data_IF_114530679483
#
_entry.id   IF_114530679483
#
_cell.length_a   1.000
_cell.length_b   1.000
_cell.length_c   1.000
_cell.angle_alpha   90.00
_cell.angle_beta   90.00
_cell.angle_gamma   90.00
#
_symmetry.space_group_name_H-M   'P 1'
#
loop_
_entity.id
_entity.type
_entity.pdbx_description
1 polymer ?
#
# COMPACT_ATOMS: atom_id res chain seq x y z
N UNK A 1 -14.88 16.95 -7.48
CA UNK A 1 -14.14 17.44 -6.57
C UNK A 1 -13.90 16.06 -5.95
N UNK A 2 -12.53 16.06 -5.79
CA UNK A 2 -11.37 15.11 -5.38
C UNK A 2 -11.35 15.08 -3.88
N UNK A 3 -12.16 13.87 -3.08
CA UNK A 3 -12.16 13.96 -1.66
C UNK A 3 -10.51 13.17 -1.68
N UNK A 4 -9.52 13.90 -0.65
CA UNK A 4 -8.36 14.05 -0.16
C UNK A 4 -8.78 13.54 1.16
N UNK A 5 -9.02 12.42 1.91
CA UNK A 5 -8.75 12.25 3.29
C UNK A 5 -7.25 12.27 3.56
N UNK A 6 -6.82 13.46 4.54
CA UNK A 6 -5.74 13.17 5.03
C UNK A 6 -5.26 12.40 6.62
N UNK A 7 -5.04 11.70 6.82
CA UNK A 7 -4.42 11.02 8.58
C UNK A 7 -3.04 11.48 8.79
N UNK A 8 -2.91 11.97 10.19
CA UNK A 8 -1.55 11.81 10.23
C UNK A 8 -1.40 11.36 11.94
N UNK A 9 -1.12 9.75 11.57
CA UNK A 9 -0.47 8.78 12.90
C UNK A 9 0.53 9.80 13.57
N UNK A 10 1.08 10.05 14.72
CA UNK A 10 1.76 10.08 15.64
C UNK A 10 2.56 8.77 15.93
N UNK A 11 3.72 8.37 15.84
CA UNK A 11 4.47 7.42 16.56
C UNK A 11 3.98 7.15 17.73
N UNK A 12 3.36 5.90 18.55
CA UNK A 12 2.70 5.83 20.09
C UNK A 12 4.40 5.09 19.99
N UNK A 13 5.45 5.32 20.95
CA UNK A 13 6.33 4.23 21.49
C UNK A 13 5.65 3.19 22.12
N UNK A 14 4.98 2.00 21.52
CA UNK A 14 4.50 0.96 22.40
C UNK A 14 5.85 0.10 23.39
N UNK A 15 5.43 1.00 24.31
CA UNK A 15 6.28 0.33 25.57
C UNK A 15 6.08 -1.26 25.69
N UNK A 16 7.10 -2.17 25.01
CA UNK A 16 6.90 -3.58 26.06
C UNK A 16 8.12 -3.55 26.58
N UNK A 17 8.14 -3.77 27.93
CA UNK A 17 9.09 -4.23 28.48
C UNK A 17 9.77 -5.60 28.27
N UNK A 18 9.80 -6.55 27.03
CA UNK A 18 10.76 -8.05 26.91
C UNK A 18 11.16 -7.71 25.73
N UNK A 19 12.49 -7.44 25.44
CA UNK A 19 13.47 -7.76 24.40
C UNK A 19 13.57 -6.27 23.74
N UNK A 20 14.16 -5.88 24.53
CA UNK A 20 14.83 -4.60 23.95
C UNK A 20 15.97 -4.75 22.91
N UNK A 21 16.65 -5.91 22.94
CA UNK A 21 17.89 -6.04 21.71
C UNK A 21 16.90 -6.53 20.25
N UNK A 22 15.83 -6.77 20.34
CA UNK A 22 14.96 -8.10 19.43
C UNK A 22 14.24 -6.27 18.74
N UNK A 23 14.29 -5.34 19.34
CA UNK A 23 13.09 -4.29 19.17
C UNK A 23 13.89 -3.34 18.18
N UNK A 24 15.27 -3.41 19.04
CA UNK A 24 16.51 -2.35 18.14
C UNK A 24 16.49 -2.64 16.71
N UNK A 25 16.58 -3.85 16.64
CA UNK A 25 17.04 -4.62 15.58
C UNK A 25 15.04 -4.35 14.56
N UNK A 26 14.30 -4.43 15.04
CA UNK A 26 13.22 -4.59 14.16
C UNK A 26 12.73 -2.81 13.76
N UNK A 27 12.85 -2.01 14.76
CA UNK A 27 13.32 -0.28 14.43
C UNK A 27 13.69 -0.49 13.17
N UNK A 28 15.31 -0.38 13.20
CA UNK A 28 16.07 -0.44 12.29
C UNK A 28 16.05 -0.84 10.79
N UNK A 29 15.63 -2.23 10.68
CA UNK A 29 14.67 -3.11 9.33
C UNK A 29 13.26 -1.91 9.27
N UNK A 30 12.55 -2.03 10.11
CA UNK A 30 11.23 -0.85 9.66
C UNK A 30 11.60 0.52 8.68
N UNK A 31 12.59 0.88 9.78
CA UNK A 31 13.06 2.49 8.97
C UNK A 31 14.00 2.24 7.49
N UNK A 32 14.70 1.22 7.50
CA UNK A 32 15.19 1.01 6.41
C UNK A 32 14.39 0.64 5.21
N UNK A 33 13.37 -0.78 5.75
CA UNK A 33 12.27 -0.42 4.20
C UNK A 33 10.98 0.28 4.13
N UNK A 34 10.28 0.95 5.19
CA UNK A 34 9.78 2.47 5.18
C UNK A 34 10.54 3.66 5.37
N UNK A 35 11.22 4.25 4.95
CA UNK A 35 11.69 5.16 4.80
C UNK A 35 11.08 6.47 4.13
N UNK A 36 11.90 7.50 4.42
CA UNK A 36 11.42 8.69 2.96
C UNK A 36 11.25 9.14 1.64
N UNK A 37 11.89 7.72 1.30
CA UNK A 37 11.92 7.39 -0.18
C UNK A 37 10.81 6.43 -0.22
N UNK A 38 10.52 5.96 0.17
CA UNK A 38 9.54 4.70 0.22
C UNK A 38 7.74 5.04 0.27
N UNK A 39 6.86 4.63 -0.47
CA UNK A 39 5.20 4.76 -0.55
C UNK A 39 4.48 3.31 -0.51
N UNK A 40 3.88 3.09 0.40
CA UNK A 40 2.98 2.08 0.59
C UNK A 40 1.69 2.34 0.07
N UNK A 41 1.39 1.57 -1.09
CA UNK A 41 0.04 1.75 -1.54
C UNK A 41 -0.82 0.28 -2.06
N UNK A 42 -2.13 0.69 -2.11
CA UNK A 42 -3.08 -0.06 -2.30
C UNK A 42 -4.53 0.89 -2.97
N UNK A 43 -5.13 -0.28 -4.06
CA UNK A 43 -6.04 0.29 -4.74
C UNK A 43 -7.56 -0.56 -4.73
N UNK A 44 -8.78 0.23 -4.67
CA UNK A 44 -10.10 -0.74 -4.67
C UNK A 44 -10.53 -0.47 -5.89
N UNK A 45 -10.98 -1.72 -6.09
CA UNK A 45 -11.61 -1.23 -7.81
C UNK A 45 -13.17 -1.80 -7.69
N UNK A 46 -13.69 -1.50 -8.99
CA UNK A 46 -15.11 -2.15 -8.66
C UNK A 46 -15.48 -3.49 -9.38
N UNK A 47 -14.08 -3.96 -10.00
CA UNK A 47 -13.96 -5.82 -10.58
C UNK A 47 -12.90 -5.89 -10.72
N UNK A 48 -12.49 -6.70 -10.99
CA UNK A 48 -11.24 -7.63 -11.72
C UNK A 48 -10.68 -7.04 -12.97
N UNK A 49 -11.70 -6.61 -13.99
CA UNK A 49 -10.91 -6.32 -14.62
C UNK A 49 -10.66 -5.10 -15.28
N UNK A 50 -9.89 -4.21 -16.01
CA UNK A 50 -9.72 -3.43 -15.85
C UNK A 50 -10.05 -2.34 -16.81
N UNK A 51 -10.66 -3.27 -18.24
CA UNK A 51 -11.62 -2.57 -19.29
C UNK A 51 -13.14 -2.72 -18.85
N UNK A 52 -13.56 -3.17 -17.63
CA UNK A 52 -15.32 -3.01 -17.63
C UNK A 52 -15.37 -2.22 -16.14
N UNK A 53 -14.25 -2.36 -15.17
CA UNK A 53 -14.10 -1.45 -14.25
C UNK A 53 -13.12 -0.77 -13.76
N UNK A 54 -13.28 0.28 -12.66
CA UNK A 54 -12.33 1.33 -12.43
C UNK A 54 -12.05 1.79 -11.14
N UNK A 55 -10.97 1.85 -11.04
CA UNK A 55 -10.61 2.47 -9.36
C UNK A 55 -11.28 3.69 -8.86
N UNK A 56 -11.94 3.50 -7.98
CA UNK A 56 -12.43 3.99 -7.01
C UNK A 56 -11.79 4.54 -5.88
N UNK A 57 -11.05 3.80 -5.42
CA UNK A 57 -9.99 4.82 -4.28
C UNK A 57 -7.92 4.32 -4.49
N UNK A 58 -7.59 4.91 -4.38
CA UNK A 58 -6.18 4.49 -3.99
C UNK A 58 -5.83 4.80 -2.30
N UNK A 59 -5.67 4.04 -1.59
CA UNK A 59 -4.74 4.49 -0.35
C UNK A 59 -3.24 4.63 -0.44
N UNK A 60 -2.39 5.49 0.02
CA UNK A 60 -1.05 5.78 0.41
C UNK A 60 -0.64 5.86 1.44
N UNK A 61 0.41 5.38 1.81
CA UNK A 61 1.06 5.74 3.70
C UNK A 61 2.47 5.60 2.51
N UNK A 62 2.76 6.79 4.20
CA UNK A 62 4.39 7.46 3.26
C UNK A 62 5.09 8.07 5.00
N UNK A 63 6.08 8.34 5.16
CA UNK A 63 6.55 8.81 6.07
C UNK A 63 6.81 10.38 5.38
N UNK A 64 6.66 11.22 6.64
CA UNK A 64 7.07 12.47 6.40
C UNK A 64 7.02 13.17 7.65
N UNK A 65 8.58 13.50 7.96
CA UNK A 65 9.47 14.03 8.98
C UNK A 65 9.53 12.71 9.97
N UNK A 66 8.86 12.92 11.37
CA UNK A 66 8.35 11.86 12.45
C UNK A 66 7.25 10.98 12.33
N UNK A 67 6.20 11.69 11.15
CA UNK A 67 4.71 11.17 11.27
C UNK A 67 4.89 10.47 10.11
N UNK A 68 3.94 8.96 10.11
CA UNK A 68 3.09 8.53 9.10
C UNK A 68 1.88 8.97 8.70
N UNK A 69 1.80 9.57 7.39
CA UNK A 69 0.92 9.94 6.68
C UNK A 69 0.13 9.11 6.16
N UNK A 70 -1.27 9.34 5.94
CA UNK A 70 -1.82 7.99 4.76
C UNK A 70 -3.22 9.39 4.27
N UNK A 71 -2.90 8.81 3.05
CA UNK A 71 -3.68 9.92 2.27
C UNK A 71 -4.59 8.88 1.09
N UNK A 72 -5.99 8.74 0.92
CA UNK A 72 -7.18 8.36 0.08
C UNK A 72 -7.28 9.42 -1.16
N UNK A 73 -7.35 8.77 -1.85
CA UNK A 73 -7.91 9.15 -3.45
C UNK A 73 -9.13 9.11 -3.47
N UNK A 74 -10.37 9.55 -3.67
CA UNK A 74 -11.44 9.02 -3.89
C UNK A 74 -12.40 9.53 -4.89
N UNK A 75 -12.42 8.49 -5.61
CA UNK A 75 -13.26 9.14 -7.31
C UNK A 75 -15.24 7.59 -6.73
N UNK A 76 -16.14 9.17 -6.66
CA UNK A 76 -17.21 8.64 -6.35
C UNK A 76 -17.93 8.04 -7.92
N UNK A 77 -17.14 8.55 -8.66
CA UNK A 77 -18.13 8.00 -10.26
C UNK A 77 -16.83 7.88 -11.20
N UNK A 78 -17.02 6.88 -12.10
CA UNK A 78 -16.35 6.50 -13.32
C UNK A 78 -15.33 7.84 -13.77
N UNK A 79 -16.10 8.82 -13.93
CA UNK A 79 -15.57 10.13 -14.93
C UNK A 79 -14.53 10.83 -13.65
N UNK A 80 -14.36 10.75 -12.56
CA UNK A 80 -13.46 10.98 -11.54
C UNK A 80 -12.33 10.48 -11.51
N UNK A 81 -12.35 9.29 -12.04
CA UNK A 81 -11.37 8.40 -12.10
C UNK A 81 -9.85 8.81 -12.35
N UNK A 82 -9.98 9.66 -13.01
CA UNK A 82 -8.63 9.83 -14.22
C UNK A 82 -7.78 11.42 -13.09
N UNK A 83 -8.74 11.68 -13.03
CA UNK A 83 -8.42 12.89 -11.31
C UNK A 83 -7.65 11.95 -10.32
N UNK A 84 -8.38 10.87 -9.94
CA UNK A 84 -7.45 10.36 -8.86
C UNK A 84 -6.46 9.80 -9.18
N UNK A 85 -6.06 9.37 -10.25
CA UNK A 85 -5.08 8.47 -10.61
C UNK A 85 -3.91 9.56 -10.75
N UNK A 86 -4.23 11.18 -11.49
CA UNK A 86 -2.93 12.09 -12.08
C UNK A 86 -2.94 12.76 -10.32
N UNK A 87 -3.57 12.62 -9.43
CA UNK A 87 -3.29 12.80 -7.81
C UNK A 87 -2.27 11.83 -7.40
N UNK A 88 -2.25 10.72 -7.66
CA UNK A 88 -1.76 9.31 -7.22
C UNK A 88 -0.02 9.93 -7.93
N UNK A 89 -0.28 9.77 -9.19
CA UNK A 89 1.24 10.30 -9.85
C UNK A 89 1.55 11.35 -9.19
N UNK A 90 0.94 12.50 -9.04
CA UNK A 90 1.37 13.69 -8.48
C UNK A 90 2.38 13.56 -7.04
N UNK A 91 1.60 12.38 -6.32
CA UNK A 91 2.33 11.74 -5.03
C UNK A 91 3.32 11.17 -5.61
N UNK A 92 3.16 9.96 -6.07
CA UNK A 92 4.29 8.90 -6.48
C UNK A 92 5.45 9.32 -7.02
N UNK A 93 5.62 10.55 -7.36
CA UNK A 93 6.65 11.49 -7.71
C UNK A 93 7.73 11.89 -6.85
N UNK A 94 7.63 11.88 -5.89
CA UNK A 94 8.33 12.01 -4.72
C UNK A 94 9.11 10.88 -3.91
N UNK A 95 8.99 9.48 -4.48
CA UNK A 95 9.17 8.24 -4.03
C UNK A 95 10.07 7.54 -4.81
N UNK A 96 10.85 6.94 -4.40
CA UNK A 96 11.51 6.26 -5.43
C UNK A 96 11.26 4.49 -5.38
N UNK A 97 10.84 4.17 -4.13
CA UNK A 97 10.29 2.63 -3.51
C UNK A 97 8.69 2.39 -3.24
N UNK A 98 7.99 1.86 -3.99
CA UNK A 98 6.29 1.42 -3.99
C UNK A 98 6.67 0.43 -3.53
N UNK A 99 5.67 0.35 -2.45
CA UNK A 99 5.65 -1.43 -1.32
C UNK A 99 4.16 -1.47 -1.53
N UNK A 100 3.52 -2.90 -1.62
CA UNK A 100 2.55 -2.66 -1.90
C UNK A 100 2.15 -4.54 -1.46
N UNK A 101 0.76 -5.09 -0.63
CA UNK A 101 0.55 -6.58 -0.94
C UNK A 101 -0.38 -7.06 -2.23
N UNK A 102 1.07 -7.64 -3.21
CA UNK A 102 0.23 -8.25 -4.22
C UNK A 102 0.09 -7.57 -5.44
N UNK A 103 1.03 -6.35 -5.17
CA UNK A 103 0.27 -5.32 -6.19
C UNK A 103 0.68 -5.64 -7.52
N UNK A 104 1.94 -6.50 -7.41
CA UNK A 104 2.62 -6.34 -8.83
C UNK A 104 1.89 -7.41 -9.56
N UNK A 105 1.10 -8.22 -8.74
CA UNK A 105 0.17 -9.28 -9.50
C UNK A 105 -1.12 -8.63 -9.77
N UNK A 106 -1.48 -7.41 -8.91
CA UNK A 106 -2.81 -7.37 -9.24
C UNK A 106 -2.88 -5.16 -9.87
N UNK A 107 -2.27 -4.49 -8.85
CA UNK A 107 -2.58 -3.13 -8.80
C UNK A 107 -1.99 -2.36 -9.69
N UNK A 108 -0.78 -3.14 -9.96
CA UNK A 108 0.22 -2.55 -10.92
C UNK A 108 -0.21 -2.90 -12.69
N UNK A 109 -0.94 -3.77 -12.82
CA UNK A 109 -1.48 -4.32 -14.04
C UNK A 109 -2.52 -3.27 -14.50
N UNK A 110 -3.48 -3.38 -13.32
CA UNK A 110 -4.83 -2.66 -13.38
C UNK A 110 -4.42 -1.13 -13.43
N UNK A 111 -3.93 -0.59 -12.72
CA UNK A 111 -3.17 0.61 -12.68
C UNK A 111 -2.66 1.14 -14.35
N UNK A 112 -1.56 0.26 -14.60
CA UNK A 112 -1.04 0.80 -16.25
C UNK A 112 -2.21 0.27 -17.09
N UNK A 113 -3.49 -0.01 -17.34
CA UNK A 113 -4.18 0.11 -18.29
C UNK A 113 -5.20 0.67 -17.99
N UNK A 114 -5.48 1.45 -16.72
CA UNK A 114 -6.15 2.65 -16.14
C UNK A 114 -5.61 3.63 -17.19
N UNK A 115 -4.36 4.28 -16.36
CA UNK A 115 -3.14 5.19 -17.04
C UNK A 115 -3.40 5.04 -18.82
N UNK A 116 -3.52 3.61 -19.39
CA UNK A 116 -3.62 4.01 -20.83
C UNK A 116 -4.47 4.60 -21.40
N UNK A 117 -6.13 4.26 -20.76
CA UNK A 117 -7.02 4.59 -21.16
C UNK A 117 -7.67 5.63 -20.68
N UNK A 118 -6.51 6.59 -20.28
CA UNK A 118 -6.94 7.99 -19.56
C UNK A 118 -5.43 9.23 -20.62
N UNK A 119 -4.92 8.15 -20.85
CA UNK A 119 -3.22 8.78 -21.99
C UNK A 119 -2.60 9.54 -21.11
N UNK A 120 -2.27 8.90 -19.69
CA UNK A 120 -1.51 9.28 -18.58
C UNK A 120 -0.04 8.36 -18.86
N UNK A 121 0.80 9.46 -19.35
CA UNK A 121 2.03 8.63 -19.53
C UNK A 121 3.14 8.72 -17.86
N UNK A 122 2.78 7.83 -17.56
CA UNK A 122 3.45 6.92 -16.33
C UNK A 122 4.35 6.03 -16.30
N UNK A 123 5.43 5.63 -15.78
CA UNK A 123 6.79 4.51 -16.19
C UNK A 123 6.81 4.42 -14.94
N UNK A 124 6.22 3.24 -14.71
CA UNK A 124 6.86 2.12 -13.21
C UNK A 124 7.90 1.59 -13.72
N UNK A 125 8.57 1.32 -14.65
CA UNK A 125 9.75 0.94 -14.37
C UNK A 125 11.40 1.97 -13.52
N UNK A 126 10.73 3.54 -13.13
CA UNK A 126 11.50 3.86 -12.48
C UNK A 126 11.35 3.51 -11.16
N UNK A 127 10.56 3.37 -10.71
CA UNK A 127 10.27 2.97 -9.03
C UNK A 127 10.84 1.36 -8.78
N UNK A 128 11.20 1.25 -7.44
CA UNK A 128 12.16 -0.27 -7.04
C UNK A 128 10.66 -0.25 -6.26
N UNK A 129 10.00 -1.61 -6.89
CA UNK A 129 9.13 -2.11 -6.24
C UNK A 129 9.32 -3.88 -4.70
N UNK A 130 9.04 -3.24 -4.02
CA UNK A 130 8.65 -4.28 -2.66
C UNK A 130 7.43 -4.88 -2.61
N UNK A 131 6.71 -5.93 -3.16
CA UNK A 131 5.58 -6.58 -3.26
C UNK A 131 6.13 -7.79 -1.82
N UNK A 132 4.67 -7.82 -0.80
CA UNK A 132 5.27 -8.42 0.04
C UNK A 132 4.81 -9.79 0.13
N UNK A 133 3.87 -10.32 -0.24
CA UNK A 133 3.20 -11.09 -0.79
C UNK A 133 4.46 -12.44 -1.45
N UNK A 134 4.67 -11.47 -2.23
CA UNK A 134 5.86 -11.79 -2.69
C UNK A 134 7.39 -12.25 -2.36
N UNK A 135 7.60 -11.25 -1.10
CA UNK A 135 8.81 -11.60 -0.51
C UNK A 135 8.34 -12.72 0.61
N UNK A 136 7.29 -12.39 1.03
CA UNK A 136 7.22 -14.56 1.73
C UNK A 136 6.69 -15.10 1.10
N UNK A 137 6.70 -15.25 0.29
CA UNK A 137 6.03 -16.67 -0.88
C UNK A 137 7.45 -17.95 -1.09
N UNK A 138 8.52 -17.60 -0.91
CA UNK A 138 10.18 -18.57 -0.35
C UNK A 138 9.68 -18.90 0.96
N UNK A 139 8.52 -17.98 2.02
CA UNK A 139 9.17 -18.64 3.50
C UNK A 139 7.68 -19.36 3.69
N UNK A 140 6.73 -19.80 2.43
CA UNK A 140 5.41 -21.13 2.64
C UNK A 140 6.06 -22.04 3.82
N UNK A 141 7.14 -22.63 3.01
CA UNK A 141 7.97 -23.98 3.91
C UNK A 141 7.44 -24.05 5.43
N UNK A 142 8.23 -22.66 6.00
CA UNK A 142 8.02 -22.61 7.04
C UNK A 142 7.26 -22.03 7.62
N UNK A 143 6.39 -21.39 7.05
CA UNK A 143 5.10 -20.21 8.14
C UNK A 143 4.15 -21.50 8.29
N UNK A 144 3.82 -22.56 7.70
CA UNK A 144 2.46 -23.60 8.04
C UNK A 144 1.23 -23.04 8.23
N UNK A 145 0.93 -21.87 7.78
CA UNK A 145 -0.46 -21.31 7.62
C UNK A 145 -1.21 -21.58 6.60
N UNK A 146 -2.64 -21.17 6.90
CA UNK A 146 -3.60 -22.16 6.14
C UNK A 146 -3.70 -21.45 4.32
N UNK A 147 -3.46 -20.20 4.39
CA UNK A 147 -3.62 -19.52 3.14
C UNK A 147 -2.18 -18.18 3.73
N UNK A 148 -2.07 -17.63 2.44
CA UNK A 148 -0.71 -16.38 2.63
C UNK A 148 -2.16 -15.10 2.50
N UNK A 149 -3.13 -14.88 2.22
CA UNK A 149 -3.89 -13.50 2.34
C UNK A 149 -3.18 -12.89 3.44
N UNK A 150 -3.46 -11.17 3.37
CA UNK A 150 -2.75 -10.16 4.25
C UNK A 150 -3.82 -10.57 5.44
N UNK A 151 -4.77 -10.83 5.84
CA UNK A 151 -5.84 -11.08 7.56
C UNK A 151 -5.21 -12.27 8.00
N UNK A 152 -4.58 -13.40 7.07
CA UNK A 152 -4.28 -14.52 7.85
C UNK A 152 -2.60 -14.66 8.18
N UNK A 153 -1.95 -13.90 7.09
CA UNK A 153 -0.25 -13.37 8.10
C UNK A 153 -0.51 -12.24 9.00
N UNK A 154 -1.27 -11.24 8.95
CA UNK A 154 -1.28 -10.47 10.16
C UNK A 154 -2.12 -11.06 11.44
N UNK A 155 -3.20 -11.98 11.28
CA UNK A 155 -3.61 -13.05 12.51
C UNK A 155 -2.21 -14.17 13.11
N UNK A 156 -1.44 -14.36 12.08
CA UNK A 156 0.16 -14.94 12.39
C UNK A 156 0.78 -14.51 13.41
N UNK A 157 0.95 -13.08 12.20
CA UNK A 157 1.93 -12.10 13.17
C UNK A 157 0.81 -11.44 14.93
N UNK A 158 0.13 -11.85 14.68
CA UNK A 158 -1.00 -11.10 16.04
C UNK A 158 -1.22 -9.66 16.05
N UNK A 159 -1.04 -9.22 15.10
CA UNK A 159 -1.31 -7.68 14.60
C UNK A 159 -3.23 -8.39 14.51
N UNK A 160 -3.54 -7.15 15.40
CA UNK A 160 -5.24 -7.42 15.77
C UNK A 160 -5.69 -6.34 14.66
N UNK A 161 -6.94 -6.27 14.22
CA UNK A 161 -7.33 -5.28 13.76
C UNK A 161 -9.02 -4.88 14.33
N UNK A 162 -9.19 -3.52 14.30
CA UNK A 162 -10.55 -3.48 14.89
C UNK A 162 -11.64 -3.05 13.82
N UNK A 163 -11.50 -3.72 12.60
CA UNK A 163 -12.34 -3.01 11.68
C UNK A 163 -13.25 -4.11 10.98
N UNK A 164 -14.23 -3.49 11.53
CA UNK A 164 -15.75 -3.81 11.52
C UNK A 164 -15.81 -4.22 9.55
N UNK A 165 -15.43 -3.50 9.01
CA UNK A 165 -15.44 -3.69 7.07
C UNK A 165 -14.26 -4.27 6.25
N UNK A 166 -14.33 -5.76 6.34
CA UNK A 166 -13.65 -6.11 5.44
C UNK A 166 -13.56 -6.23 3.67
N UNK A 167 -12.72 -5.26 3.60
CA UNK A 167 -12.61 -5.15 1.93
C UNK A 167 -12.36 -6.55 1.21
N UNK A 168 -13.26 -7.22 0.44
CA UNK A 168 -12.99 -7.94 -0.46
C UNK A 168 -12.44 -9.65 -0.40
#
# INVERSE_FOLDING_TARGET
>A
NVYTKKFYWKDKKMKNTHNEELYIRQDNLSDKLFDKSSIFFDIETTGFSPASSFTYMIGCAYRKDKNICIDQFFAETPAEESLILKEFIKLLKNYKTMISFNGIGFDIPFLKARFSKYDIDEDFSSYNFIDIFKSITPLKPLLKIENYKQKTLEKFLQINRDDTYSGG
#
